data_IF_563030544695
#
_entry.id   IF_563030544695
#
_cell.length_a   1.000
_cell.length_b   1.000
_cell.length_c   1.000
_cell.angle_alpha   90.00
_cell.angle_beta   90.00
_cell.angle_gamma   90.00
#
_symmetry.space_group_name_H-M   'P 1'
#
loop_
_entity.id
_entity.type
_entity.pdbx_description
1 polymer ?
#
# COMPACT_ATOMS: atom_id res chain seq x y z
N UNK A 1 -8.80 13.50 15.87
CA UNK A 1 -8.12 13.18 14.88
C UNK A 1 -6.81 13.42 15.85
N UNK A 2 -5.86 11.95 15.43
CA UNK A 2 -4.62 11.72 16.07
C UNK A 2 -3.35 12.62 15.44
N UNK A 3 -2.16 12.79 16.15
CA UNK A 3 -1.28 13.77 15.65
C UNK A 3 -0.41 13.18 14.50
N UNK A 4 -0.66 11.57 14.39
CA UNK A 4 0.18 10.60 13.08
C UNK A 4 -0.95 11.24 12.38
N UNK A 5 -2.22 11.10 12.23
CA UNK A 5 -3.11 11.00 10.99
C UNK A 5 -3.09 12.48 10.24
N UNK A 6 -2.85 13.07 11.05
CA UNK A 6 -2.50 14.53 10.54
C UNK A 6 -0.39 14.73 9.82
N UNK A 7 0.08 14.30 10.65
CA UNK A 7 1.52 13.80 9.79
C UNK A 7 1.58 13.47 8.30
N UNK A 8 0.83 11.97 8.47
CA UNK A 8 0.56 11.26 7.65
C UNK A 8 -0.14 12.01 6.24
N UNK A 9 -1.13 12.47 6.54
CA UNK A 9 -2.13 13.79 5.54
C UNK A 9 -0.98 14.07 4.88
N UNK A 10 -0.35 15.17 5.28
CA UNK A 10 0.37 16.20 4.68
C UNK A 10 1.53 15.39 3.56
N UNK A 11 2.48 14.29 4.41
CA UNK A 11 3.01 13.72 3.62
C UNK A 11 2.94 13.07 2.47
N UNK A 12 1.75 11.89 2.59
CA UNK A 12 0.70 12.19 0.90
C UNK A 12 0.46 13.00 0.35
N UNK A 13 0.16 13.89 0.43
CA UNK A 13 -0.33 15.35 -0.08
C UNK A 13 0.84 15.81 -0.76
N UNK A 14 1.69 16.39 -0.59
CA UNK A 14 3.48 16.37 -1.13
C UNK A 14 3.42 15.35 -2.15
N UNK A 15 3.17 13.80 -1.55
CA UNK A 15 3.74 12.96 -2.74
C UNK A 15 2.77 12.84 -3.77
N UNK A 16 1.40 12.80 -3.87
CA UNK A 16 0.62 13.26 -4.83
C UNK A 16 0.89 14.15 -5.82
N UNK A 17 1.40 15.40 -5.13
CA UNK A 17 2.09 16.50 -6.13
C UNK A 17 3.15 16.11 -6.65
N UNK A 18 4.27 15.44 -6.17
CA UNK A 18 5.33 15.20 -6.83
C UNK A 18 5.30 14.08 -7.62
N UNK A 19 4.77 13.04 -7.80
CA UNK A 19 3.89 12.42 -9.21
C UNK A 19 2.99 12.90 -10.02
N UNK A 20 2.37 14.20 -9.99
CA UNK A 20 1.67 14.89 -10.85
C UNK A 20 2.97 15.22 -12.18
N UNK A 21 4.18 15.76 -11.75
CA UNK A 21 5.01 16.60 -11.89
C UNK A 21 6.11 15.78 -13.05
N UNK A 22 6.18 13.99 -12.65
CA UNK A 22 6.99 13.17 -13.49
C UNK A 22 6.28 12.40 -14.16
N UNK A 23 5.60 12.63 -15.15
CA UNK A 23 5.27 11.31 -15.99
C UNK A 23 6.79 10.11 -16.85
N UNK A 24 7.28 9.62 -16.06
CA UNK A 24 7.61 8.33 -16.48
C UNK A 24 6.70 7.32 -16.64
N UNK A 25 6.43 6.98 -18.33
CA UNK A 25 5.74 6.00 -18.42
C UNK A 25 6.26 4.80 -17.67
N UNK A 26 6.51 4.13 -16.88
CA UNK A 26 6.93 2.40 -16.51
C UNK A 26 5.54 1.92 -17.18
N UNK A 27 6.46 0.90 -17.71
CA UNK A 27 5.76 -0.28 -18.73
C UNK A 27 4.92 -0.84 -17.80
N UNK A 28 6.15 -1.40 -16.32
CA UNK A 28 5.53 -2.95 -15.89
C UNK A 28 4.65 -2.33 -14.16
N UNK A 29 3.28 -2.64 -14.49
CA UNK A 29 2.24 -2.18 -13.18
C UNK A 29 2.20 -3.51 -12.87
N UNK A 30 2.04 -3.11 -11.32
CA UNK A 30 1.36 -4.42 -10.50
C UNK A 30 0.29 -4.72 -10.89
N UNK A 31 -0.59 -5.64 -11.58
CA UNK A 31 -2.24 -6.15 -11.87
C UNK A 31 -2.59 -5.36 -10.56
N UNK A 32 -4.09 -4.78 -11.17
CA UNK A 32 -4.80 -4.45 -9.67
C UNK A 32 -4.82 -5.58 -8.58
N UNK A 33 -5.64 -5.08 -7.40
CA UNK A 33 -5.71 -6.28 -6.46
C UNK A 33 -4.60 -7.22 -6.05
N UNK A 34 -3.23 -7.22 -6.38
CA UNK A 34 -2.44 -7.84 -5.78
C UNK A 34 -1.64 -7.07 -5.46
N UNK A 35 -1.51 -8.19 -4.06
CA UNK A 35 -0.75 -7.80 -2.67
C UNK A 35 1.05 -7.98 -3.28
N UNK A 36 1.78 -7.59 -2.84
CA UNK A 36 3.42 -7.63 -2.40
C UNK A 36 4.20 -7.82 -1.45
N UNK A 37 5.11 -8.26 -1.33
CA UNK A 37 6.13 -7.38 -0.29
C UNK A 37 6.92 -6.46 -1.17
N UNK A 38 7.32 -5.45 -0.69
CA UNK A 38 8.53 -4.37 -1.58
C UNK A 38 9.43 -3.96 -0.41
N UNK A 39 10.15 -3.60 -0.83
CA UNK A 39 11.60 -3.65 -0.17
C UNK A 39 11.76 -1.93 1.07
N UNK A 40 12.02 -1.86 1.72
CA UNK A 40 12.17 -0.60 2.67
C UNK A 40 12.93 0.08 1.70
N UNK A 41 13.67 0.05 1.58
CA UNK A 41 14.68 1.03 0.19
C UNK A 41 13.53 1.71 -0.37
N UNK A 42 12.70 1.08 -1.04
CA UNK A 42 12.21 1.77 -2.33
C UNK A 42 10.98 3.12 -1.60
N UNK A 43 10.60 3.52 0.01
CA UNK A 43 10.02 4.16 -0.16
C UNK A 43 11.09 4.84 1.48
N UNK A 44 12.08 4.73 1.58
CA UNK A 44 12.84 5.12 2.86
C UNK A 44 13.70 6.89 2.00
N UNK A 45 13.23 6.96 0.97
CA UNK A 45 13.50 8.54 0.61
C UNK A 45 11.48 9.15 0.79
N UNK A 46 10.61 8.77 1.56
CA UNK A 46 8.82 8.96 1.60
C UNK A 46 9.49 9.37 2.25
N UNK A 47 9.17 10.62 3.42
CA UNK A 47 9.46 11.17 4.46
C UNK A 47 8.45 10.88 5.77
N UNK A 48 7.21 9.96 4.92
CA UNK A 48 6.48 9.08 6.03
C UNK A 48 6.84 7.94 6.99
N UNK A 49 8.04 7.43 6.38
CA UNK A 49 8.65 6.29 7.23
C UNK A 49 9.59 6.63 8.19
N UNK A 50 10.07 7.29 8.44
CA UNK A 50 10.61 8.59 9.55
C UNK A 50 9.93 8.37 11.12
N UNK A 51 8.88 8.15 11.00
CA UNK A 51 8.23 8.29 11.94
C UNK A 51 7.89 7.04 12.65
N UNK A 52 7.88 5.74 11.92
CA UNK A 52 7.41 4.61 12.65
C UNK A 52 8.25 3.87 13.10
N UNK A 53 9.61 3.47 12.93
CA UNK A 53 10.22 2.23 12.51
C UNK A 53 11.63 2.54 13.64
N UNK A 54 11.41 1.63 14.82
CA UNK A 54 11.73 1.21 15.96
C UNK A 54 12.97 0.13 15.89
N UNK A 55 12.20 -0.60 14.58
CA UNK A 55 12.51 -1.99 14.16
C UNK A 55 12.95 -2.06 12.85
N UNK A 56 14.13 -2.87 12.26
CA UNK A 56 14.40 -3.07 10.92
C UNK A 56 13.78 -3.93 10.35
N UNK A 57 12.72 -3.71 9.93
CA UNK A 57 11.79 -4.62 8.71
C UNK A 57 12.65 -4.28 7.23
N UNK A 58 12.83 -5.22 6.21
CA UNK A 58 13.70 -5.02 5.16
C UNK A 58 12.52 -5.40 3.96
N UNK A 59 11.27 -5.81 4.51
CA UNK A 59 10.41 -5.50 3.40
C UNK A 59 8.44 -5.23 3.79
N UNK A 60 7.65 -4.56 3.65
CA UNK A 60 6.47 -3.98 4.36
C UNK A 60 5.51 -4.64 2.88
N UNK A 61 4.25 -5.66 3.18
CA UNK A 61 3.20 -5.78 2.74
C UNK A 61 2.82 -4.51 1.74
N UNK A 62 2.53 -4.35 0.18
CA UNK A 62 1.45 -3.49 -0.04
C UNK A 62 0.56 -4.03 -1.07
N UNK A 63 -0.56 -3.46 -1.39
CA UNK A 63 -1.79 -3.75 -1.68
C UNK A 63 -1.70 -2.72 -3.65
N UNK A 64 -1.67 -2.79 -4.71
CA UNK A 64 -1.98 -2.50 -5.95
C UNK A 64 -3.32 -2.19 -5.86
N UNK A 65 -3.98 -1.00 -5.98
CA UNK A 65 -5.03 -0.39 -5.72
C UNK A 65 -5.46 0.75 -7.33
N UNK A 66 -4.61 0.65 -8.16
CA UNK A 66 -5.02 1.12 -9.70
C UNK A 66 -4.63 0.46 -10.57
N UNK A 67 -5.64 0.74 -11.68
CA UNK A 67 -4.58 -0.22 -13.06
C UNK A 67 -4.53 0.67 -13.95
N UNK A 68 -4.24 1.91 -13.60
CA UNK A 68 -3.38 3.25 -14.76
C UNK A 68 -2.63 3.47 -13.97
N UNK A 69 -2.25 3.85 -12.96
CA UNK A 69 -1.04 4.31 -12.59
C UNK A 69 -0.37 3.28 -10.99
N UNK A 70 0.48 3.27 -10.94
CA UNK A 70 1.26 2.41 -10.11
C UNK A 70 1.18 2.53 -8.48
N UNK A 71 0.26 2.32 -8.04
CA UNK A 71 -0.34 2.80 -6.91
C UNK A 71 -0.31 1.86 -5.87
N UNK A 72 0.22 1.60 -4.93
CA UNK A 72 0.30 0.83 -3.95
C UNK A 72 -0.19 1.21 -2.51
N UNK A 73 -1.32 0.68 -1.61
CA UNK A 73 -1.67 0.86 -0.39
C UNK A 73 -0.99 0.10 0.59
N UNK A 74 -0.25 0.67 1.32
CA UNK A 74 0.55 0.18 2.47
C UNK A 74 -0.02 -1.18 3.19
N UNK A 75 0.27 -2.12 4.13
CA UNK A 75 -0.43 -2.75 4.78
C UNK A 75 0.33 -2.20 6.66
N UNK A 76 -0.71 -2.20 7.29
CA UNK A 76 -0.15 -2.54 8.62
C UNK A 76 -0.72 -3.90 9.29
N UNK A 77 0.08 -4.17 10.51
CA UNK A 77 -0.25 -5.22 11.06
C UNK A 77 -1.33 -4.75 12.54
N UNK A 78 -1.57 -3.10 12.31
CA UNK A 78 -2.32 -2.70 13.60
C UNK A 78 -3.94 -2.71 12.83
N UNK A 79 -4.80 -3.68 13.29
CA UNK A 79 -6.02 -3.61 12.65
C UNK A 79 -6.99 -2.65 13.43
N UNK A 80 -6.92 -2.35 14.73
CA UNK A 80 -7.51 -1.88 15.51
C UNK A 80 -7.71 0.14 15.12
N UNK A 81 -9.01 0.48 15.89
CA UNK A 81 -9.32 1.42 15.32
C UNK A 81 -9.23 2.50 13.99
N UNK A 82 -9.21 1.75 13.11
CA UNK A 82 -9.07 1.87 11.70
C UNK A 82 -10.71 2.33 11.33
N UNK A 83 -10.67 3.22 10.65
CA UNK A 83 -11.71 3.86 9.44
C UNK A 83 -12.44 2.54 9.13
N UNK A 84 -13.20 2.11 8.90
CA UNK A 84 -13.74 0.99 7.76
C UNK A 84 -13.96 1.67 6.92
N UNK A 85 -14.61 2.99 6.33
CA UNK A 85 -14.31 3.36 5.08
C UNK A 85 -13.02 3.35 4.01
N UNK A 86 -11.51 3.82 5.00
CA UNK A 86 -11.03 3.92 4.04
C UNK A 86 -9.65 2.58 4.14
N UNK A 87 -10.32 1.87 5.11
CA UNK A 87 -9.20 0.58 5.24
C UNK A 87 -10.28 -0.93 4.93
N UNK A 88 -9.13 -0.91 4.08
CA UNK A 88 -9.21 -2.74 3.46
C UNK A 88 -8.39 -3.63 4.49
N UNK A 89 -9.45 -4.57 5.08
CA UNK A 89 -8.96 -5.96 6.47
C UNK A 89 -8.63 -7.02 5.45
N UNK A 90 -7.36 -7.47 5.50
CA UNK A 90 -6.90 -8.87 4.58
C UNK A 90 -6.50 -10.09 5.11
N UNK A 91 -7.13 -10.84 5.10
CA UNK A 91 -6.83 -11.84 6.21
C UNK A 91 -5.73 -12.69 5.36
N UNK A 92 -5.07 -13.86 5.30
CA UNK A 92 -4.30 -14.83 5.37
C UNK A 92 -5.18 -16.01 4.27
N UNK A 93 -6.21 -15.80 4.23
CA UNK A 93 -7.13 -17.00 4.13
C UNK A 93 -7.70 -15.99 2.43
N UNK A 94 -7.61 -14.94 2.36
CA UNK A 94 -7.95 -13.91 1.43
C UNK A 94 -6.69 -13.66 0.53
N UNK A 95 -5.39 -13.69 1.33
CA UNK A 95 -4.23 -13.52 0.41
C UNK A 95 -3.47 -14.16 0.50
N UNK A 96 -2.84 -15.55 0.48
CA UNK A 96 -1.68 -16.67 0.98
C UNK A 96 -0.52 -15.84 1.45
N UNK A 97 -0.44 -14.83 0.51
CA UNK A 97 1.15 -14.14 1.25
C UNK A 97 1.41 -13.47 2.05
N UNK A 98 0.43 -13.04 3.03
CA UNK A 98 0.12 -11.85 3.85
C UNK A 98 0.55 -13.39 4.93
N UNK A 99 0.85 -13.14 6.31
CA UNK A 99 1.35 -13.98 6.99
C UNK A 99 0.11 -13.79 8.33
N UNK A 100 -0.61 -12.71 8.18
CA UNK A 100 -1.36 -12.42 9.03
C UNK A 100 -1.97 -11.37 8.64
N UNK A 101 -2.95 -11.32 9.32
CA UNK A 101 -4.02 -10.12 9.17
C UNK A 101 -3.58 -9.10 9.19
N UNK A 102 -4.13 -8.23 7.77
CA UNK A 102 -3.13 -6.40 7.35
C UNK A 102 -4.36 -5.72 7.45
N UNK A 103 -4.23 -4.17 7.37
CA UNK A 103 -5.13 -3.50 7.13
C UNK A 103 -4.60 -2.96 6.31
N UNK A 104 -4.58 -2.70 4.65
CA UNK A 104 -4.33 -1.61 3.88
C UNK A 104 -5.47 -0.57 3.83
N UNK A 105 -4.28 0.98 4.43
CA UNK A 105 -5.25 1.82 4.68
C UNK A 105 -4.60 2.64 2.48
N UNK A 106 -6.34 2.50 2.02
CA UNK A 106 -6.27 2.81 0.77
C UNK A 106 -6.69 4.73 1.01
N UNK A 107 -6.28 5.38 1.72
CA UNK A 107 -6.51 6.57 1.65
C UNK A 107 -4.50 7.23 1.94
N UNK A 108 -3.77 5.82 1.91
CA UNK A 108 -2.17 5.98 1.97
C UNK A 108 -1.84 5.56 0.68
N UNK A 109 -1.69 5.98 -0.65
CA UNK A 109 -0.67 5.46 -1.30
C UNK A 109 0.55 5.54 -1.91
N UNK A 110 1.03 4.99 -2.29
CA UNK A 110 2.81 5.47 -2.80
C UNK A 110 3.01 5.45 -4.27
N UNK A 111 3.58 5.70 -5.16
CA UNK A 111 3.78 4.90 -6.70
C UNK A 111 4.86 4.29 -7.38
N UNK A 112 4.39 2.64 -6.42
CA UNK A 112 4.96 1.89 -6.35
C UNK A 112 5.05 0.74 -7.44
N UNK A 113 6.19 0.02 -7.94
CA UNK A 113 6.06 -0.49 -9.67
C UNK A 113 6.47 -2.11 -9.34
N UNK A 114 6.87 -2.94 -9.68
CA UNK A 114 7.50 -4.16 -9.82
C UNK A 114 8.30 -4.82 -9.62
N UNK A 115 9.57 -3.32 -9.95
CA UNK A 115 11.10 -3.41 -9.28
C UNK A 115 11.11 -3.10 -8.33
N UNK A 116 10.48 -2.51 -7.56
CA UNK A 116 10.30 -1.96 -6.45
C UNK A 116 9.98 -3.62 -5.18
N UNK A 117 9.37 -4.75 -5.64
CA UNK A 117 9.32 -5.81 -5.22
C UNK A 117 10.46 -6.27 -4.25
N UNK A 118 10.23 -7.29 -3.42
CA UNK A 118 11.10 -7.42 -2.87
C UNK A 118 11.12 -9.12 -2.99
N UNK A 119 11.90 -9.04 -4.32
CA UNK A 119 11.82 -10.77 -4.64
C UNK A 119 12.44 -11.37 -4.12
N UNK A 120 13.49 -11.30 -2.93
CA UNK A 120 13.59 -12.61 -1.96
C UNK A 120 12.83 -13.04 -1.08
N UNK A 121 11.41 -12.46 -0.99
CA UNK A 121 10.03 -12.81 -0.56
C UNK A 121 9.11 -13.23 -1.25
N UNK A 122 9.48 -13.27 -2.92
CA UNK A 122 8.88 -13.56 -3.60
C UNK A 122 7.70 -14.79 -3.81
N UNK A 123 6.51 -14.00 -3.33
CA UNK A 123 5.07 -14.44 -4.51
C UNK A 123 4.21 -13.53 -4.36
N UNK A 124 4.02 -12.75 -5.43
CA UNK A 124 2.58 -11.86 -5.87
C UNK A 124 1.23 -12.36 -5.26
N UNK A 125 -0.02 -12.19 -4.71
CA UNK A 125 -0.89 -12.60 -4.66
C UNK A 125 -2.03 -11.61 -4.92
N UNK A 126 -2.93 -12.30 -5.67
CA UNK A 126 -4.38 -11.44 -6.15
C UNK A 126 -5.18 -11.80 -4.76
N UNK A 127 -5.53 -10.78 -3.91
CA UNK A 127 -6.66 -11.03 -2.81
C UNK A 127 -7.82 -11.56 -3.73
N UNK A 128 -8.55 -12.43 -2.92
CA UNK A 128 -9.88 -12.99 -3.17
C UNK A 128 -10.84 -11.97 -4.16
N UNK A 129 -11.54 -12.43 -4.77
CA UNK A 129 -12.85 -11.97 -5.56
C UNK A 129 -13.66 -11.07 -4.93
N UNK A 130 -13.95 -11.40 -3.65
CA UNK A 130 -14.76 -11.05 -2.77
C UNK A 130 -14.43 -9.02 -2.17
N UNK A 131 -12.80 -9.67 -1.71
CA UNK A 131 -12.21 -8.56 -1.71
C UNK A 131 -12.11 -7.61 -2.65
N UNK A 132 -11.84 -8.10 -3.69
CA UNK A 132 -11.18 -7.15 -4.93
C UNK A 132 -12.78 -6.29 -5.36
N UNK A 133 -14.07 -7.05 -5.14
CA UNK A 133 -14.73 -5.88 -5.26
C UNK A 133 -15.32 -5.18 -3.78
N UNK A 134 -14.85 -5.31 -2.83
CA UNK A 134 -15.10 -4.53 -1.83
C UNK A 134 -13.54 -3.49 -2.39
N UNK A 135 -12.80 -3.14 -2.36
CA UNK A 135 -11.56 -2.48 -2.74
C UNK A 135 -12.49 -1.48 -3.97
N UNK A 136 -12.69 -1.88 -4.88
CA UNK A 136 -13.49 -1.20 -5.84
C UNK A 136 -14.48 -0.36 -5.58
N UNK A 137 -15.46 -0.94 -4.53
CA UNK A 137 -15.85 -0.19 -3.55
C UNK A 137 -15.80 1.23 -3.02
N UNK A 138 -14.57 0.70 -2.12
CA UNK A 138 -13.96 1.62 -0.93
C UNK A 138 -13.46 3.09 -1.96
N UNK A 139 -12.64 2.47 -2.85
CA UNK A 139 -11.61 3.08 -3.76
C UNK A 139 -12.55 3.90 -4.83
N UNK A 140 -13.71 3.97 -5.13
CA UNK A 140 -14.91 5.13 -5.43
C UNK A 140 -15.28 5.65 -4.77
N UNK A 141 -14.56 5.97 -3.40
CA UNK A 141 -15.30 6.66 -1.95
C UNK A 141 -14.37 7.57 -1.37
N UNK A 142 -13.04 7.09 -1.76
CA UNK A 142 -11.58 7.85 -1.30
C UNK A 142 -11.73 8.89 -2.67
#
# INVERSE_FOLDING_TARGET
>A
MNQLDLLLQNSLAQLAMEASTDQAEVTESLSFATAAFFRESCWKSLDWHRAASGHKRTSHPGLSISHRQNQVAFGSSKTDDRDPATTLLVSPADCPILERKTAFLLQYSAPLTIFDVDCRRSATAKISPELEHELKRKLKRV
#
